data_IF_977375112087
#
_entry.id   IF_977375112087
#
_cell.length_a   1.000
_cell.length_b   1.000
_cell.length_c   1.000
_cell.angle_alpha   90.00
_cell.angle_beta   90.00
_cell.angle_gamma   90.00
#
_symmetry.space_group_name_H-M   'P 1'
#
loop_
_entity.id
_entity.type
_entity.pdbx_description
1 polymer ?
#
# COMPACT_ATOMS: atom_id res chain seq x y z
N UNK A 1 18.13 10.25 2.50
CA UNK A 1 17.15 9.38 2.29
C UNK A 1 16.99 8.94 3.76
N UNK A 2 15.49 9.07 4.54
CA UNK A 2 15.21 8.51 5.51
C UNK A 2 14.76 7.15 5.98
N UNK A 3 14.99 6.78 7.47
CA UNK A 3 14.68 5.48 7.84
C UNK A 3 12.96 5.04 7.39
N UNK A 4 12.28 6.13 7.04
CA UNK A 4 10.84 5.91 6.75
C UNK A 4 10.89 5.08 5.29
N UNK A 5 11.07 6.24 4.44
CA UNK A 5 11.47 6.03 3.01
C UNK A 5 12.15 4.57 2.68
N UNK A 6 13.31 4.40 3.53
CA UNK A 6 13.46 2.82 3.51
C UNK A 6 12.25 1.31 3.52
N UNK A 7 11.69 2.00 4.81
CA UNK A 7 10.57 0.75 4.86
C UNK A 7 9.81 1.07 3.84
N UNK A 8 9.24 1.97 3.19
CA UNK A 8 8.27 2.23 2.43
C UNK A 8 8.81 1.77 1.21
N UNK A 9 10.12 1.91 0.70
CA UNK A 9 10.79 0.85 -0.19
C UNK A 9 10.41 -0.70 -0.19
N UNK A 10 10.95 -1.09 1.03
CA UNK A 10 11.10 -2.28 1.36
C UNK A 10 9.56 -2.71 0.79
N UNK A 11 8.65 -2.11 1.53
CA UNK A 11 6.85 -2.64 1.86
C UNK A 11 6.57 -2.36 0.19
N UNK A 12 6.97 -1.29 -0.75
CA UNK A 12 6.33 -2.04 -2.33
C UNK A 12 7.70 -2.88 -3.04
N UNK A 13 8.75 -3.11 -2.66
CA UNK A 13 9.58 -4.29 -3.25
C UNK A 13 8.96 -5.73 -2.83
N UNK A 14 8.29 -6.11 -1.44
CA UNK A 14 7.31 -7.21 -1.55
C UNK A 14 6.14 -6.88 -2.07
N UNK A 15 5.37 -5.94 -2.48
CA UNK A 15 3.99 -5.57 -3.13
C UNK A 15 4.47 -6.49 -4.74
N UNK A 16 6.06 -6.65 -5.20
CA UNK A 16 6.25 -7.08 -6.36
C UNK A 16 6.50 -8.16 -6.30
N UNK A 17 6.63 -8.95 -5.55
CA UNK A 17 7.25 -10.48 -5.28
C UNK A 17 6.39 -11.27 -6.56
N UNK A 18 6.23 -11.84 -7.73
CA UNK A 18 5.67 -12.30 -8.60
C UNK A 18 5.46 -13.63 -8.02
N UNK A 19 6.11 -14.31 -7.38
CA UNK A 19 6.54 -16.02 -6.52
C UNK A 19 5.35 -15.42 -5.56
N UNK A 20 4.66 -14.90 -4.91
CA UNK A 20 3.79 -14.64 -3.88
C UNK A 20 2.50 -14.45 -4.24
N UNK A 21 1.27 -15.16 -4.09
CA UNK A 21 -0.40 -15.30 -4.64
C UNK A 21 -0.40 -13.42 -4.02
N UNK A 22 -1.07 -12.88 -4.86
CA UNK A 22 -1.71 -11.77 -4.91
C UNK A 22 -2.14 -11.53 -3.76
N UNK A 23 -2.96 -12.01 -3.37
CA UNK A 23 -4.12 -11.58 -1.84
C UNK A 23 -2.63 -11.36 -1.05
N UNK A 24 -2.12 -12.54 -0.68
CA UNK A 24 -0.65 -12.30 0.42
C UNK A 24 -0.09 -11.10 0.59
N UNK A 25 0.43 -10.62 -0.62
CA UNK A 25 1.44 -9.57 -1.18
C UNK A 25 0.39 -8.42 -0.62
N UNK A 26 -0.89 -8.00 -1.38
CA UNK A 26 -1.48 -7.12 -1.01
C UNK A 26 -2.52 -7.04 0.68
N UNK A 27 -2.34 -8.24 1.22
CA UNK A 27 -2.80 -7.47 3.04
C UNK A 27 -1.61 -7.33 3.47
N UNK A 28 -0.27 -8.18 3.32
CA UNK A 28 0.65 -7.72 3.55
C UNK A 28 0.93 -6.39 3.52
N UNK A 29 1.16 -5.89 2.33
CA UNK A 29 1.18 -4.37 1.71
C UNK A 29 0.63 -3.51 2.99
N UNK A 30 -0.57 -3.61 2.77
CA UNK A 30 -1.49 -3.16 3.88
C UNK A 30 -0.85 -2.88 4.90
N UNK A 31 -1.06 -4.01 5.61
CA UNK A 31 -0.43 -4.34 6.89
C UNK A 31 0.43 -3.61 7.71
N UNK A 32 1.82 -3.37 6.32
CA UNK A 32 3.04 -3.03 6.97
C UNK A 32 3.14 -1.31 6.58
N UNK A 33 1.86 -0.82 5.45
CA UNK A 33 1.98 0.62 5.64
C UNK A 33 0.89 1.30 6.25
N UNK A 34 -0.02 0.22 6.70
CA UNK A 34 -0.62 0.97 8.39
C UNK A 34 0.60 1.21 9.59
N UNK A 35 1.13 -0.01 9.96
CA UNK A 35 2.39 0.19 10.32
C UNK A 35 3.36 1.44 10.73
N UNK A 36 3.26 1.74 9.75
CA UNK A 36 4.18 3.07 9.13
C UNK A 36 3.86 4.18 9.85
N UNK A 37 2.60 4.38 9.39
CA UNK A 37 1.48 5.28 10.23
C UNK A 37 0.75 5.33 11.24
N UNK A 38 0.40 3.90 12.02
CA UNK A 38 -0.01 3.74 13.43
C UNK A 38 0.72 2.38 13.49
N UNK A 39 1.86 2.32 14.73
CA UNK A 39 2.40 1.48 15.34
C UNK A 39 1.11 0.51 15.55
N UNK A 40 0.28 1.33 16.23
CA UNK A 40 -0.55 0.69 16.99
C UNK A 40 -1.41 -0.46 16.28
N UNK A 41 -1.98 -0.25 14.81
CA UNK A 41 -2.36 -1.07 13.93
C UNK A 41 -4.08 -0.92 13.79
N UNK A 42 -4.36 -0.20 14.51
CA UNK A 42 -6.23 0.32 14.47
C UNK A 42 -6.51 0.75 13.30
N UNK A 43 -5.97 1.64 12.87
CA UNK A 43 -6.00 1.92 11.31
C UNK A 43 -6.42 0.68 9.84
N UNK A 44 -5.15 -0.58 9.97
CA UNK A 44 -4.99 -1.63 9.51
C UNK A 44 -6.68 -2.14 9.69
N UNK A 45 -6.71 -2.77 10.67
CA UNK A 45 -7.95 -3.22 11.48
C UNK A 45 -9.38 -2.82 10.61
N UNK A 46 -9.35 -1.19 10.66
CA UNK A 46 -10.55 -1.05 10.19
C UNK A 46 -10.57 -0.77 8.57
N UNK A 47 -9.82 -0.30 8.02
CA UNK A 47 -9.21 -0.42 6.71
C UNK A 47 -9.79 -2.02 6.00
N UNK A 48 -9.23 -2.87 6.76
CA UNK A 48 -10.07 -4.70 6.39
C UNK A 48 -11.08 -4.50 6.54
N UNK A 49 -11.34 -4.50 7.26
CA UNK A 49 -12.93 -4.64 7.73
C UNK A 49 -13.82 -3.91 6.55
N UNK A 50 -13.46 -2.50 6.49
CA UNK A 50 -14.49 -1.75 5.56
C UNK A 50 -14.13 -2.45 4.17
N UNK A 51 -13.10 -2.90 3.87
CA UNK A 51 -12.68 -3.71 2.25
C UNK A 51 -13.66 -4.89 1.96
N UNK A 52 -13.67 -5.98 3.64
CA UNK A 52 -14.07 -7.01 3.32
C UNK A 52 -15.65 -6.95 3.90
N UNK A 53 -16.25 -5.86 4.21
CA UNK A 53 -17.30 -5.38 4.10
C UNK A 53 -18.43 -5.19 2.75
N UNK A 54 -17.14 -4.43 1.83
CA UNK A 54 -17.47 -3.89 0.47
C UNK A 54 -17.70 -5.39 -0.26
N UNK A 55 -16.31 -5.70 -0.31
CA UNK A 55 -16.55 -7.44 -0.90
C UNK A 55 -15.49 -8.43 -0.25
N UNK A 56 -15.86 -9.21 -0.21
CA UNK A 56 -15.21 -10.28 0.56
C UNK A 56 -13.53 -10.30 -0.04
N UNK A 57 -14.20 -10.98 -1.47
CA UNK A 57 -12.24 -10.75 -2.31
C UNK A 57 -11.76 -9.59 -2.78
N UNK A 58 -12.66 -8.59 -2.48
CA UNK A 58 -11.46 -7.17 -2.76
C UNK A 58 -10.17 -7.09 -3.68
N UNK A 59 -9.08 -7.91 -2.90
CA UNK A 59 -8.18 -7.71 -3.58
C UNK A 59 -7.87 -8.43 -5.00
N UNK A 60 -8.86 -9.08 -5.48
CA UNK A 60 -9.11 -9.04 -6.68
C UNK A 60 -9.52 -8.47 -7.74
N UNK A 61 -10.03 -6.92 -7.60
CA UNK A 61 -9.79 -5.96 -7.87
C UNK A 61 -9.09 -4.66 -8.17
N UNK A 62 -7.75 -5.56 -7.14
CA UNK A 62 -6.63 -4.90 -7.04
C UNK A 62 -5.66 -5.59 -8.36
N UNK A 63 -5.02 -4.40 -8.76
CA UNK A 63 -3.46 -4.53 -9.51
C UNK A 63 -2.64 -3.18 -8.99
N UNK A 64 -1.41 -4.12 -9.45
CA UNK A 64 -0.15 -3.75 -9.02
C UNK A 64 0.80 -2.70 -9.98
N UNK A 65 0.37 -1.50 -10.07
CA UNK A 65 1.55 -0.54 -10.44
C UNK A 65 2.62 -0.90 -11.09
N UNK A 66 3.55 -0.54 -12.03
CA UNK A 66 5.07 -0.30 -12.26
C UNK A 66 5.90 0.53 -11.36
N UNK A 67 5.38 1.23 -10.93
CA UNK A 67 5.85 1.88 -9.47
C UNK A 67 5.27 1.34 -8.19
N UNK A 68 5.03 -0.05 -8.14
CA UNK A 68 4.62 -0.81 -7.12
C UNK A 68 3.69 -0.23 -5.81
N UNK A 69 2.60 0.53 -6.48
CA UNK A 69 1.97 0.76 -5.55
C UNK A 69 0.31 0.19 -6.31
N UNK A 70 -0.41 -0.12 -5.60
CA UNK A 70 -1.53 -0.71 -5.41
C UNK A 70 -3.20 0.24 -5.97
N UNK A 71 -3.76 -0.27 -6.54
CA UNK A 71 -4.53 0.22 -7.41
C UNK A 71 -5.91 -0.99 -7.42
N UNK A 72 -7.38 -0.39 -7.71
CA UNK A 72 -8.51 -0.94 -7.78
C UNK A 72 -9.14 -0.51 -9.25
N UNK A 73 -9.75 -1.34 -9.84
CA UNK A 73 -11.13 -1.46 -10.76
C UNK A 73 -12.68 -1.22 -10.02
N UNK A 74 -12.78 -1.44 -8.36
CA UNK A 74 -13.50 -0.99 -7.90
C UNK A 74 -13.05 0.26 -7.44
N UNK A 75 -13.82 1.03 -7.46
CA UNK A 75 -14.03 2.11 -6.98
C UNK A 75 -13.96 2.61 -5.46
N UNK A 76 -14.87 2.08 -4.90
CA UNK A 76 -14.64 1.75 -3.45
C UNK A 76 -13.43 1.32 -3.02
N UNK A 77 -13.35 0.08 -3.67
CA UNK A 77 -11.85 -0.63 -3.12
C UNK A 77 -10.58 0.82 -3.37
N UNK A 78 -10.76 0.98 -4.04
CA UNK A 78 -9.92 2.55 -4.66
C UNK A 78 -9.60 3.65 -3.44
N UNK A 79 -10.88 4.26 -3.20
CA UNK A 79 -11.02 5.44 -2.36
C UNK A 79 -10.59 4.96 -1.20
N UNK A 80 -10.90 3.59 -0.50
CA UNK A 80 -10.27 2.95 0.82
C UNK A 80 -9.10 2.87 0.89
N UNK A 81 -8.14 2.67 -0.10
CA UNK A 81 -6.97 2.50 -0.49
C UNK A 81 -6.20 3.96 -0.42
N UNK A 82 -6.86 4.91 -0.76
CA UNK A 82 -6.56 6.02 -1.26
C UNK A 82 -5.11 7.08 0.22
N UNK A 83 -5.57 6.57 1.51
CA UNK A 83 -4.73 7.13 2.49
C UNK A 83 -3.40 6.20 2.61
N UNK A 84 -3.22 5.07 1.93
CA UNK A 84 -2.20 4.59 1.57
C UNK A 84 -1.20 4.86 0.39
N UNK A 85 -1.79 5.02 -0.70
CA UNK A 85 -1.17 5.10 -2.13
C UNK A 85 -0.71 7.21 -1.63
N UNK A 86 -1.47 7.83 -0.59
CA UNK A 86 -0.82 8.96 -0.08
C UNK A 86 0.15 8.78 0.63
N UNK A 87 0.67 8.01 1.21
CA UNK A 87 1.60 7.72 1.96
C UNK A 87 3.07 7.30 1.34
N UNK A 88 2.31 6.99 0.54
CA UNK A 88 3.24 6.26 -0.57
C UNK A 88 3.86 6.85 -1.52
N UNK A 89 3.17 8.42 -2.21
CA UNK A 89 3.73 8.97 -3.19
C UNK A 89 4.26 10.13 -2.63
N UNK A 90 4.17 10.69 -1.23
CA UNK A 90 4.79 11.74 -0.63
C UNK A 90 6.20 11.26 -0.18
N UNK A 91 6.29 9.99 0.14
CA UNK A 91 7.95 9.48 -0.04
C UNK A 91 8.74 9.34 -1.02
N UNK A 92 7.66 9.07 -2.33
CA UNK A 92 9.06 9.38 -3.74
C UNK A 92 8.60 10.89 -4.04
N UNK A 93 7.98 11.49 -3.71
CA UNK A 93 7.88 13.27 -4.06
C UNK A 93 9.64 13.77 -3.16
N UNK A 94 9.44 13.15 -2.45
CA UNK A 94 10.95 13.33 -1.26
C UNK A 94 11.99 12.74 -1.73
N UNK A 95 12.11 11.96 -2.64
CA UNK A 95 13.19 11.27 -3.26
C UNK A 95 13.69 12.26 -4.59
N UNK A 96 12.64 12.24 -5.38
CA UNK A 96 13.09 12.98 -6.88
C UNK A 96 13.85 14.64 -6.54
N UNK A 97 13.31 14.96 -5.27
CA UNK A 97 13.39 16.44 -5.06
C UNK A 97 14.99 16.18 -4.53
N UNK A 98 15.24 15.15 -3.88
CA UNK A 98 17.07 14.88 -3.63
C UNK A 98 18.15 14.15 -4.79
N UNK A 99 17.18 13.76 -5.66
CA UNK A 99 18.13 13.14 -7.04
C UNK A 99 18.47 14.64 -7.70
N UNK A 100 17.68 15.25 -7.75
CA UNK A 100 17.89 16.58 -8.59
C UNK A 100 18.72 17.51 -8.19
N UNK A 101 18.86 17.36 -7.03
CA UNK A 101 20.05 18.64 -6.21
C UNK A 101 21.12 18.34 -5.86
#
# INVERSE_FOLDING_TARGET
MTRLDAKLQTIRQKLQQTDVPLQLRVVSYLRMSCRVVDERGGRYSQMLAALHRHKADWWKTCHITQEGTLESSDAIVNMLLSPIAALHADSQSSRTLQLAA
#
